data_IF_114794633324
#
_entry.id   IF_114794633324
#
_cell.length_a   1.000
_cell.length_b   1.000
_cell.length_c   1.000
_cell.angle_alpha   90.00
_cell.angle_beta   90.00
_cell.angle_gamma   90.00
#
_symmetry.space_group_name_H-M   'P 1'
#
loop_
_entity.id
_entity.type
_entity.pdbx_description
1 polymer ?
#
# COMPACT_ATOMS: atom_id res chain seq x y z
N UNK A 1 27.57 -19.41 38.12
CA UNK A 1 26.34 -19.30 36.93
C UNK A 1 26.47 -18.65 35.77
N UNK A 2 25.84 -19.72 34.83
CA UNK A 2 25.63 -18.67 33.06
C UNK A 2 27.09 -19.25 32.58
N UNK A 3 26.93 -19.32 30.90
CA UNK A 3 25.79 -19.81 30.42
C UNK A 3 26.52 -21.05 29.02
N UNK A 4 26.04 -22.21 29.16
CA UNK A 4 26.71 -22.94 28.32
C UNK A 4 26.10 -23.29 27.45
N UNK A 5 25.50 -22.35 26.32
CA UNK A 5 24.94 -22.85 25.30
C UNK A 5 24.68 -22.36 23.99
N UNK A 6 25.72 -22.17 23.49
CA UNK A 6 26.26 -21.95 22.07
C UNK A 6 26.69 -23.19 21.23
N UNK A 7 25.90 -24.24 20.89
CA UNK A 7 25.83 -25.51 20.14
C UNK A 7 24.77 -25.96 19.80
N UNK A 8 23.70 -25.62 19.31
CA UNK A 8 22.20 -26.12 18.40
C UNK A 8 22.06 -25.23 17.75
N UNK A 9 22.19 -24.67 16.50
CA UNK A 9 21.65 -24.43 15.60
C UNK A 9 22.59 -25.10 14.23
N UNK A 10 22.32 -25.79 13.68
CA UNK A 10 22.42 -25.83 11.85
C UNK A 10 21.09 -25.43 11.26
N UNK A 11 21.41 -24.71 10.23
CA UNK A 11 20.18 -24.23 9.35
C UNK A 11 19.80 -25.21 8.54
N UNK A 12 19.28 -25.93 9.03
CA UNK A 12 18.56 -26.98 8.22
C UNK A 12 17.97 -25.65 6.45
N UNK A 13 18.33 -25.26 5.53
CA UNK A 13 18.19 -24.39 4.60
C UNK A 13 16.75 -25.24 4.07
N UNK A 14 15.70 -24.78 4.39
CA UNK A 14 14.44 -25.18 3.79
C UNK A 14 14.29 -24.03 2.31
N UNK A 15 14.50 -24.15 1.24
CA UNK A 15 13.72 -23.80 0.01
C UNK A 15 13.17 -22.05 -0.07
N UNK A 16 13.35 -21.93 1.24
CA UNK A 16 11.86 -20.24 1.35
C UNK A 16 13.12 -19.22 2.31
N UNK A 17 13.87 -19.75 1.84
CA UNK A 17 15.48 -18.75 2.55
C UNK A 17 15.91 -17.31 1.70
N UNK A 18 14.21 -17.00 0.77
CA UNK A 18 14.77 -15.69 -0.12
C UNK A 18 13.36 -14.54 -0.14
N UNK A 19 12.95 -14.93 0.94
CA UNK A 19 11.76 -13.39 0.97
C UNK A 19 12.69 -12.47 1.83
N UNK A 20 12.86 -11.62 0.94
CA UNK A 20 13.80 -10.59 0.24
C UNK A 20 13.30 -9.35 1.69
N UNK A 21 14.27 -8.53 1.74
CA UNK A 21 14.64 -6.94 2.76
C UNK A 21 12.65 -6.55 2.52
N UNK A 22 12.57 -6.67 1.51
CA UNK A 22 10.81 -5.73 1.41
C UNK A 22 9.95 -6.09 1.60
N UNK A 23 10.07 -7.83 2.50
CA UNK A 23 8.46 -8.04 2.65
C UNK A 23 7.46 -7.29 3.74
N UNK A 24 8.49 -6.60 4.76
CA UNK A 24 7.97 -5.51 5.54
C UNK A 24 7.27 -4.38 5.17
N UNK A 25 7.73 -3.49 3.56
CA UNK A 25 7.46 -2.55 2.76
C UNK A 25 6.31 -3.47 2.05
N UNK A 26 6.27 -3.98 1.48
CA UNK A 26 5.15 -4.80 0.37
C UNK A 26 3.96 -4.87 1.29
N UNK A 27 3.91 -5.39 2.85
CA UNK A 27 2.77 -5.49 3.49
C UNK A 27 2.52 -4.09 3.80
N UNK A 28 3.12 -3.27 3.83
CA UNK A 28 2.67 -1.73 4.29
C UNK A 28 2.56 -1.24 3.23
N UNK A 29 2.75 -1.44 2.13
CA UNK A 29 1.95 -0.49 0.87
C UNK A 29 0.68 -1.52 0.38
N UNK A 30 0.57 -2.45 0.54
CA UNK A 30 -0.49 -3.90 -0.19
C UNK A 30 -1.64 -3.06 1.34
N UNK A 31 -1.30 -2.76 2.47
CA UNK A 31 -2.62 -2.30 3.64
C UNK A 31 -2.42 -0.87 3.12
N UNK A 32 -1.90 0.13 2.84
CA UNK A 32 -2.18 0.69 3.01
C UNK A 32 -3.14 1.18 1.41
N UNK A 33 -2.93 0.56 0.67
CA UNK A 33 -3.92 -0.10 -0.70
C UNK A 33 -4.92 -0.13 -0.48
N UNK A 34 -5.32 -0.89 0.54
CA UNK A 34 -6.43 -1.54 1.21
C UNK A 34 -7.22 -0.77 2.16
N UNK A 35 -7.00 -0.04 2.53
CA UNK A 35 -7.23 1.35 3.71
C UNK A 35 -7.88 1.94 2.87
N UNK A 36 -6.90 2.56 1.69
CA UNK A 36 -7.59 3.53 0.31
C UNK A 36 -9.03 2.91 -0.21
N UNK A 37 -9.11 1.65 -0.66
CA UNK A 37 -10.22 0.75 -0.98
C UNK A 37 -11.63 0.60 0.39
N UNK A 38 -11.33 0.91 1.60
CA UNK A 38 -12.17 0.58 2.50
C UNK A 38 -13.22 1.95 2.66
N UNK A 39 -13.94 2.40 1.92
CA UNK A 39 -14.99 3.56 2.44
C UNK A 39 -15.88 3.37 2.95
N UNK A 40 -16.41 2.15 2.91
CA UNK A 40 -17.85 1.48 3.92
C UNK A 40 -17.63 0.61 4.68
N UNK A 41 -16.47 -0.10 4.84
CA UNK A 41 -16.10 -1.60 5.34
C UNK A 41 -16.18 -2.38 4.07
N UNK A 42 -17.14 -2.48 3.27
CA UNK A 42 -16.63 -3.35 2.21
C UNK A 42 -15.45 -2.90 1.17
N UNK A 43 -14.82 -4.14 0.64
CA UNK A 43 -13.65 -4.47 -0.03
C UNK A 43 -14.45 -5.50 -1.01
N UNK A 44 -14.65 -4.39 -2.56
CA UNK A 44 -15.17 -5.78 -3.54
C UNK A 44 -14.23 -6.02 -4.68
N UNK A 45 -14.55 -6.87 -5.11
CA UNK A 45 -13.99 -7.52 -6.61
C UNK A 45 -13.19 -7.01 -7.41
N UNK A 46 -14.17 -5.54 -7.49
CA UNK A 46 -13.12 -4.25 -8.65
C UNK A 46 -11.96 -3.06 -7.28
N UNK A 47 -11.98 -3.56 -6.45
CA UNK A 47 -11.02 -3.43 -5.79
C UNK A 47 -10.06 -3.74 -5.51
N UNK A 48 -10.32 -5.06 -5.44
CA UNK A 48 -9.44 -6.37 -5.34
C UNK A 48 -8.90 -6.38 -6.36
N UNK A 49 -9.16 -6.72 -7.94
CA UNK A 49 -8.58 -6.47 -8.93
C UNK A 49 -7.16 -5.50 -9.11
N UNK A 50 -7.71 -4.33 -8.81
CA UNK A 50 -7.06 -3.02 -8.94
C UNK A 50 -5.92 -2.88 -7.78
N UNK A 51 -6.17 -3.67 -6.72
CA UNK A 51 -4.58 -3.49 -5.77
C UNK A 51 -4.03 -4.92 -5.92
N UNK A 52 -4.77 -5.79 -6.78
CA UNK A 52 -3.62 -7.13 -7.36
C UNK A 52 -3.22 -6.68 -8.72
N UNK A 53 -3.34 -5.73 -9.37
CA UNK A 53 -2.70 -5.32 -10.43
C UNK A 53 -1.74 -4.59 -10.23
N UNK A 54 -1.69 -3.56 -8.92
CA UNK A 54 -1.29 -2.35 -8.77
C UNK A 54 0.20 -3.35 -7.86
N UNK A 55 -0.21 -4.50 -6.75
CA UNK A 55 1.07 -5.09 -6.34
C UNK A 55 1.71 -5.78 -7.40
N UNK A 56 1.01 -6.29 -7.82
CA UNK A 56 2.07 -7.24 -9.35
C UNK A 56 3.01 -6.51 -10.00
N UNK A 57 2.48 -5.22 -10.79
CA UNK A 57 3.12 -4.61 -11.54
C UNK A 57 4.24 -3.61 -10.57
N UNK A 58 4.50 -3.11 -9.25
CA UNK A 58 5.52 -2.63 -8.38
C UNK A 58 6.32 -3.45 -7.75
N UNK A 59 6.01 -5.00 -7.47
CA UNK A 59 6.73 -5.87 -6.69
C UNK A 59 7.25 -6.78 -7.72
N UNK A 60 6.61 -6.78 -9.00
CA UNK A 60 7.27 -8.17 -9.87
C UNK A 60 6.37 -9.35 -9.43
N UNK A 61 5.05 -9.56 -8.65
CA UNK A 61 4.90 -10.35 -8.16
C UNK A 61 4.12 -11.07 -9.02
N UNK A 62 3.89 -13.05 -9.18
CA UNK A 62 3.27 -13.99 -9.15
C UNK A 62 1.47 -13.16 -8.51
N UNK A 63 0.45 -14.02 -9.56
CA UNK A 63 -0.48 -14.29 -9.16
C UNK A 63 -1.12 -14.31 -8.25
N UNK A 64 -0.70 -15.60 -7.57
CA UNK A 64 -0.57 -16.19 -6.21
C UNK A 64 0.25 -15.60 -4.93
N UNK A 65 0.95 -14.56 -5.23
CA UNK A 65 2.07 -14.00 -4.41
C UNK A 65 1.37 -12.51 -4.20
N UNK A 66 0.39 -11.84 -5.00
CA UNK A 66 0.03 -10.82 -4.84
C UNK A 66 -1.65 -11.54 -4.02
N UNK A 67 -2.22 -12.15 -4.44
CA UNK A 67 -3.19 -12.40 -3.86
C UNK A 67 -2.85 -12.59 -2.41
N UNK A 68 -1.38 -13.34 -1.60
CA UNK A 68 -1.10 -14.09 -0.59
C UNK A 68 -1.14 -12.83 0.12
N UNK A 69 -0.17 -11.72 -0.55
CA UNK A 69 0.01 -10.29 0.13
C UNK A 69 -1.40 -9.46 0.06
N UNK A 70 -2.29 -9.67 -0.38
CA UNK A 70 -3.51 -8.89 -0.47
C UNK A 70 -4.31 -9.56 0.94
N UNK A 71 -4.45 -10.69 0.90
CA UNK A 71 -5.11 -11.24 1.84
C UNK A 71 -4.69 -11.20 3.40
N UNK A 72 -3.32 -11.42 3.52
CA UNK A 72 -2.43 -10.98 4.46
C UNK A 72 -2.49 -9.56 4.89
N UNK A 73 -2.24 -8.55 4.16
CA UNK A 73 -2.75 -6.97 3.95
C UNK A 73 -4.00 -6.36 4.51
N UNK A 74 -4.98 -7.29 4.21
CA UNK A 74 -6.56 -7.50 4.82
C UNK A 74 -6.66 -7.38 6.06
N UNK A 75 -6.40 -8.39 6.58
CA UNK A 75 -6.24 -8.83 8.01
C UNK A 75 -5.96 -7.51 9.15
N UNK A 76 -4.50 -7.16 8.60
CA UNK A 76 -4.09 -6.11 9.35
C UNK A 76 -4.53 -4.55 9.17
N UNK A 77 -5.32 -4.27 7.86
CA UNK A 77 -5.76 -3.27 7.31
C UNK A 77 -7.12 -2.95 8.42
N UNK A 78 -8.12 -3.94 9.19
CA UNK A 78 -8.99 -4.05 9.84
C UNK A 78 -8.16 -3.27 11.05
N UNK A 79 -7.29 -3.19 11.52
CA UNK A 79 -7.06 -2.10 12.87
C UNK A 79 -6.34 -1.20 12.39
N UNK A 80 -7.42 0.13 13.05
CA UNK A 80 -6.80 1.54 12.38
C UNK A 80 -5.48 1.94 13.38
N UNK A 81 -5.45 1.58 14.48
CA UNK A 81 -3.82 1.74 14.99
C UNK A 81 -2.56 0.89 14.18
N UNK A 82 -2.66 0.53 12.90
CA UNK A 82 -2.04 0.04 11.84
C UNK A 82 -1.36 1.11 10.95
N UNK A 83 -2.24 2.14 11.07
CA UNK A 83 -1.68 3.42 9.73
C UNK A 83 -0.65 3.81 10.09
N UNK A 84 -0.49 4.15 11.68
CA UNK A 84 0.90 4.73 11.92
C UNK A 84 2.30 3.68 11.85
N UNK A 85 2.14 2.22 11.70
CA UNK A 85 3.23 1.50 11.33
C UNK A 85 3.38 1.55 9.98
N UNK A 86 2.36 1.28 9.32
CA UNK A 86 2.50 1.08 7.86
C UNK A 86 3.60 2.43 6.93
N UNK A 87 2.81 3.25 7.52
CA UNK A 87 3.32 4.88 6.67
C UNK A 87 4.68 5.59 7.83
N UNK A 88 5.27 4.68 8.64
CA UNK A 88 6.53 5.08 9.31
C UNK A 88 7.68 3.82 8.35
N UNK A 89 6.81 2.38 8.54
CA UNK A 89 7.68 1.36 6.89
C UNK A 89 7.78 2.62 6.29
N UNK A 90 7.21 2.47 5.35
CA UNK A 90 7.15 3.37 4.21
C UNK A 90 7.99 4.61 3.97
N UNK A 91 7.92 5.67 4.81
CA UNK A 91 8.48 6.59 5.04
C UNK A 91 10.18 5.85 5.14
N UNK A 92 10.61 5.16 5.86
CA UNK A 92 11.90 4.71 6.60
C UNK A 92 12.42 3.66 5.51
N UNK A 93 11.97 3.44 4.40
CA UNK A 93 12.26 2.17 3.47
C UNK A 93 12.18 2.58 2.12
N UNK A 94 11.45 3.88 1.30
CA UNK A 94 11.14 3.89 0.18
C UNK A 94 11.63 5.65 0.00
N UNK A 95 12.55 5.58 -0.59
CA UNK A 95 13.00 6.76 -1.18
C UNK A 95 11.78 8.08 -1.51
N UNK A 96 11.85 9.21 -1.73
CA UNK A 96 11.03 9.91 -1.75
C UNK A 96 10.29 9.70 -3.20
N UNK A 97 11.01 9.55 -4.22
CA UNK A 97 10.23 9.20 -5.86
C UNK A 97 9.00 8.09 -5.70
N UNK A 98 9.63 6.83 -4.50
CA UNK A 98 8.67 5.69 -4.67
C UNK A 98 7.56 5.88 -3.73
N UNK A 99 8.00 7.21 -2.59
CA UNK A 99 6.89 7.36 -1.83
C UNK A 99 5.27 8.13 -3.03
N UNK A 100 5.66 9.42 -3.76
CA UNK A 100 4.92 9.54 -4.82
C UNK A 100 4.35 8.94 -5.73
N UNK A 101 5.06 8.14 -5.97
CA UNK A 101 4.69 6.79 -6.85
C UNK A 101 3.35 5.88 -5.89
N UNK A 102 3.72 5.94 -4.43
CA UNK A 102 2.60 5.05 -3.99
C UNK A 102 1.48 6.14 -3.96
N UNK A 103 1.52 7.78 -3.71
CA UNK A 103 0.37 8.47 -3.37
C UNK A 103 -0.75 8.38 -5.01
N UNK A 104 0.09 8.31 -6.04
CA UNK A 104 -0.69 7.84 -7.59
C UNK A 104 -1.23 6.07 -7.42
N UNK A 105 -0.64 5.47 -7.14
CA UNK A 105 -1.29 3.89 -6.35
C UNK A 105 -2.64 4.17 -5.28
N UNK A 106 -2.13 5.00 -4.22
CA UNK A 106 -4.12 4.91 -3.33
C UNK A 106 -4.90 5.63 -4.44
N UNK A 107 -4.24 7.08 -5.36
CA UNK A 107 -5.42 7.92 -5.89
C UNK A 107 -6.21 6.87 -6.85
N UNK A 108 -5.32 5.60 -7.86
CA UNK A 108 -5.88 4.92 -8.57
C UNK A 108 -6.52 3.39 -7.91
N UNK A 109 -6.67 3.54 -6.59
CA UNK A 109 -7.50 2.89 -5.55
C UNK A 109 -8.66 3.41 -5.13
N UNK A 110 -8.64 4.77 -5.28
CA UNK A 110 -9.89 5.60 -4.47
C UNK A 110 -10.75 5.86 -6.04
N UNK A 111 -9.86 5.85 -6.59
CA UNK A 111 -11.11 6.60 -7.93
C UNK A 111 -11.25 5.32 -9.16
N UNK A 112 -11.04 3.82 -8.19
CA UNK A 112 -11.77 2.81 -8.88
C UNK A 112 -13.10 2.65 -8.97
N UNK A 113 -14.04 3.48 -8.46
CA UNK A 113 -15.54 3.98 -9.41
C UNK A 113 -15.93 4.66 -9.50
N UNK A 114 -14.56 5.57 -10.23
CA UNK A 114 -14.64 6.89 -10.85
C UNK A 114 -15.13 8.20 -10.36
N UNK A 115 -15.30 8.14 -8.91
CA UNK A 115 -15.41 9.65 -8.07
C UNK A 115 -14.53 9.18 -7.03
N UNK A 116 -14.68 10.36 -5.65
CA UNK A 116 -13.95 10.17 -4.51
C UNK A 116 -14.90 10.90 -3.50
N UNK A 117 -14.96 10.40 -2.55
CA UNK A 117 -15.41 11.25 -1.51
C UNK A 117 -14.59 11.98 -0.37
N UNK A 118 -15.13 12.60 0.36
CA UNK A 118 -14.27 13.94 1.97
C UNK A 118 -13.54 12.59 2.13
N UNK A 119 -14.39 11.41 2.64
CA UNK A 119 -13.74 10.73 3.55
C UNK A 119 -12.35 10.20 2.90
N UNK A 120 -12.46 9.55 1.64
CA UNK A 120 -11.25 8.69 1.03
C UNK A 120 -10.04 10.06 0.54
N UNK A 121 -10.93 11.28 0.50
CA UNK A 121 -9.79 12.39 0.39
C UNK A 121 -9.04 12.75 1.08
N UNK A 122 -10.37 12.41 2.70
CA UNK A 122 -8.98 12.64 3.95
C UNK A 122 -7.80 11.74 4.20
N UNK A 123 -8.41 10.81 4.22
CA UNK A 123 -7.55 9.70 4.14
C UNK A 123 -6.20 9.58 3.81
N UNK A 124 -5.97 10.31 1.90
CA UNK A 124 -5.22 10.32 0.90
C UNK A 124 -4.20 11.67 1.51
N UNK A 125 -5.29 12.69 2.02
CA UNK A 125 -4.07 13.62 2.66
C UNK A 125 -3.25 13.58 3.90
N UNK A 126 -3.82 12.54 4.53
CA UNK A 126 -3.55 11.99 5.82
C UNK A 126 -2.30 11.11 5.64
N UNK A 127 -2.40 10.10 4.42
CA UNK A 127 -1.53 9.04 4.27
C UNK A 127 -0.22 9.50 3.92
N UNK A 128 -0.43 10.73 2.64
CA UNK A 128 0.59 11.89 2.15
C UNK A 128 1.62 12.64 3.72
N UNK A 129 0.53 13.17 4.07
CA UNK A 129 1.50 13.53 5.01
C UNK A 129 2.57 12.93 5.68
N UNK A 130 1.84 11.69 6.37
CA UNK A 130 2.71 10.87 7.51
C UNK A 130 4.10 10.56 6.76
N UNK A 131 3.57 10.09 5.49
CA UNK A 131 4.80 9.35 4.34
C UNK A 131 5.54 10.58 3.88
N UNK A 132 5.54 11.69 4.07
CA UNK A 132 6.24 13.23 3.72
C UNK A 132 6.43 13.38 2.38
N UNK A 133 5.43 13.32 1.47
CA UNK A 133 4.79 13.79 0.30
C UNK A 133 4.02 15.20 0.10
N UNK A 134 4.29 15.96 0.05
CA UNK A 134 3.86 17.54 -0.32
C UNK A 134 2.22 17.43 -0.95
N UNK A 135 1.77 18.46 -0.13
CA UNK A 135 0.48 19.10 -0.96
C UNK A 135 -0.03 19.17 -2.42
N UNK A 136 1.38 19.78 -2.57
CA UNK A 136 1.35 19.89 -3.97
C UNK A 136 2.11 18.77 -5.15
N UNK A 137 2.85 17.93 -4.28
CA UNK A 137 3.21 16.97 -5.31
C UNK A 137 1.81 15.84 -5.50
N UNK A 138 1.12 15.64 -4.06
CA UNK A 138 -0.05 14.94 -4.15
C UNK A 138 -1.15 15.33 -5.00
N UNK A 139 -1.16 16.86 -5.40
CA UNK A 139 -2.39 17.25 -6.04
C UNK A 139 -2.02 17.12 -7.73
N UNK A 140 -0.34 17.03 -8.04
CA UNK A 140 0.63 16.44 -9.55
C UNK A 140 0.12 15.29 -9.80
N UNK A 141 0.08 14.07 -8.45
CA UNK A 141 0.19 13.21 -8.62
C UNK A 141 -1.41 12.73 -8.86
N UNK A 142 -2.33 12.99 -8.35
CA UNK A 142 -3.64 12.94 -8.61
C UNK A 142 -4.22 13.36 -10.35
N UNK A 143 -3.48 14.65 -10.70
CA UNK A 143 -3.70 15.10 -12.23
C UNK A 143 -3.27 13.57 -12.90
N UNK A 144 -1.97 13.22 -13.00
CA UNK A 144 -1.32 12.15 -13.14
C UNK A 144 -2.45 10.95 -13.66
N UNK A 145 -2.93 10.54 -12.66
CA UNK A 145 -3.98 9.32 -12.15
C UNK A 145 -5.17 9.67 -13.11
N UNK A 146 -5.96 11.20 -12.73
CA UNK A 146 -6.77 11.10 -13.81
C UNK A 146 -7.28 11.42 -15.10
N UNK A 147 -5.36 12.12 -15.41
CA UNK A 147 -5.21 11.51 -17.30
C UNK A 147 -5.58 10.21 -17.35
N UNK A 148 -4.40 9.28 -16.61
CA UNK A 148 -4.28 8.21 -16.95
C UNK A 148 -6.12 7.26 -16.66
N UNK A 149 -6.55 7.45 -16.41
CA UNK A 149 -7.80 6.71 -16.10
C UNK A 149 -8.85 7.95 -16.98
N UNK A 150 -8.67 8.61 -17.47
CA UNK A 150 -9.81 9.42 -18.00
C UNK A 150 -10.82 9.98 -17.80
N UNK A 151 -10.46 10.24 -16.25
CA UNK A 151 -11.52 10.93 -15.21
C UNK A 151 -11.53 12.60 -15.49
N UNK A 152 -12.95 12.73 -15.71
CA UNK A 152 -13.10 14.27 -15.45
C UNK A 152 -12.74 15.20 -14.68
N UNK A 153 -11.95 16.01 -13.77
CA UNK A 153 -11.80 16.59 -13.07
C UNK A 153 -12.65 17.13 -12.82
N UNK A 154 -13.91 18.06 -13.47
CA UNK A 154 -14.82 19.12 -12.93
C UNK A 154 -16.11 17.70 -12.56
N UNK A 155 -15.76 16.68 -12.36
CA UNK A 155 -16.85 15.78 -11.07
C UNK A 155 -16.62 15.05 -10.11
N UNK A 156 -14.77 15.84 -10.00
CA UNK A 156 -14.29 15.71 -8.27
C UNK A 156 -13.68 16.80 -7.52
N UNK A 157 -14.79 17.98 -7.51
CA UNK A 157 -13.96 18.87 -7.03
C UNK A 157 -13.33 18.89 -5.68
N UNK A 158 -12.03 19.67 -5.14
CA UNK A 158 -11.53 20.04 -4.67
C UNK A 158 -11.78 19.49 -2.97
#
# INVERSE_FOLDING_TARGET
>A
MLKHIRKLFKPTTTPMDAVEDDAPVQMAVAALLIEAALFDGHFDDRERRQILKLLRARFDLSEMAAQTLCEQAQIWAEDPNNLHRFTKTVKDAMPHEERVELIEMLWEVAYADGRIDDFEANLLRRIGGLIYVSDRERGQARKRVLSRLAIDESKNPR
#
